data_IF_567697150600
#
_entry.id   IF_567697150600
#
_cell.length_a   1.000
_cell.length_b   1.000
_cell.length_c   1.000
_cell.angle_alpha   90.00
_cell.angle_beta   90.00
_cell.angle_gamma   90.00
#
_symmetry.space_group_name_H-M   'P 1'
#
loop_
_entity.id
_entity.type
_entity.pdbx_description
1 polymer ?
#
# COMPACT_ATOMS: atom_id res chain seq x y z
N UNK A 1 5.06 -24.30 -8.59
CA UNK A 1 6.09 -23.47 -9.99
C UNK A 1 5.10 -22.82 -11.32
N UNK A 2 4.64 -21.67 -10.79
CA UNK A 2 3.95 -20.82 -12.13
C UNK A 2 4.91 -20.67 -13.42
N UNK A 3 4.71 -21.82 -14.18
CA UNK A 3 5.30 -21.45 -15.60
C UNK A 3 6.41 -20.82 -16.23
N UNK A 4 6.74 -20.77 -17.33
CA UNK A 4 7.89 -20.07 -18.39
C UNK A 4 7.35 -18.84 -17.71
N UNK A 5 8.36 -17.91 -18.28
CA UNK A 5 8.33 -16.21 -18.40
C UNK A 5 7.05 -16.01 -19.80
N UNK A 6 7.12 -16.85 -20.73
CA UNK A 6 5.98 -16.34 -21.73
C UNK A 6 4.20 -17.04 -20.98
N UNK A 7 4.27 -17.99 -20.32
CA UNK A 7 3.24 -18.32 -19.64
C UNK A 7 2.60 -17.58 -18.87
N UNK A 8 3.75 -16.93 -18.28
CA UNK A 8 3.59 -15.68 -16.94
C UNK A 8 2.64 -14.34 -17.90
N UNK A 9 3.48 -14.10 -18.77
CA UNK A 9 3.01 -13.02 -19.86
C UNK A 9 1.60 -13.44 -20.42
N UNK A 10 1.23 -14.49 -20.62
CA UNK A 10 0.10 -14.90 -21.30
C UNK A 10 -1.18 -15.00 -20.25
N UNK A 11 -0.67 -15.70 -18.98
CA UNK A 11 -1.58 -15.29 -17.77
C UNK A 11 -1.98 -13.67 -17.29
N UNK A 12 -0.89 -12.98 -17.20
CA UNK A 12 -1.56 -11.67 -17.44
C UNK A 12 -2.27 -11.12 -18.53
N UNK A 13 -2.20 -11.42 -19.77
CA UNK A 13 -3.05 -11.33 -20.70
C UNK A 13 -4.01 -11.04 -20.42
N UNK A 14 -4.61 -12.55 -20.46
CA UNK A 14 -5.93 -13.09 -20.21
C UNK A 14 -6.65 -12.93 -18.78
N UNK A 15 -5.74 -12.27 -17.64
CA UNK A 15 -6.43 -11.84 -16.38
C UNK A 15 -7.16 -10.66 -17.08
N UNK A 16 -6.10 -9.74 -17.84
CA UNK A 16 -6.84 -8.97 -18.26
C UNK A 16 -8.03 -8.42 -19.02
N UNK A 17 -7.92 -9.49 -19.47
CA UNK A 17 -9.03 -9.32 -20.78
C UNK A 17 -8.22 -8.92 -21.67
N UNK A 18 -6.90 -8.83 -22.50
CA UNK A 18 -6.35 -8.26 -23.58
C UNK A 18 -6.28 -8.79 -24.99
N UNK A 19 -6.35 -8.51 -25.51
CA UNK A 19 -5.49 -9.12 -26.83
C UNK A 19 -4.17 -9.17 -26.87
N UNK A 20 -3.70 -9.90 -27.28
CA UNK A 20 -1.94 -10.35 -27.70
C UNK A 20 -1.57 -8.74 -28.55
N UNK A 21 -2.23 -8.12 -29.03
CA UNK A 21 -2.00 -6.73 -29.82
C UNK A 21 -2.04 -5.93 -29.01
N UNK A 22 -2.68 -5.92 -27.91
CA UNK A 22 -3.46 -5.02 -27.26
C UNK A 22 -1.78 -4.49 -26.30
N UNK A 23 -1.72 -5.79 -25.42
CA UNK A 23 -0.23 -6.37 -24.73
C UNK A 23 0.77 -6.05 -25.53
N UNK A 24 0.74 -6.35 -26.71
CA UNK A 24 2.17 -5.63 -26.90
C UNK A 24 2.25 -4.25 -27.57
N UNK A 25 1.06 -3.46 -27.67
CA UNK A 25 1.15 -1.92 -27.66
C UNK A 25 1.80 -1.44 -26.12
N UNK A 26 1.23 -2.05 -24.98
CA UNK A 26 0.95 -1.95 -23.58
C UNK A 26 3.03 -2.08 -23.19
N UNK A 27 3.69 -2.80 -23.91
CA UNK A 27 5.24 -3.59 -23.72
C UNK A 27 5.90 -2.67 -24.78
N UNK A 28 5.62 -1.60 -25.74
CA UNK A 28 5.93 -1.04 -26.73
C UNK A 28 6.91 -2.18 -27.85
N UNK A 29 6.23 -3.07 -28.13
CA UNK A 29 7.10 -3.88 -29.29
C UNK A 29 6.30 -4.31 -30.34
N UNK A 30 6.01 -5.14 -31.60
CA UNK A 30 5.74 -5.79 -32.49
C UNK A 30 4.49 -6.69 -31.75
N UNK A 31 3.54 -6.79 -32.44
CA UNK A 31 2.72 -8.04 -31.69
C UNK A 31 3.76 -9.62 -32.67
N UNK A 32 4.53 -9.21 -33.40
CA UNK A 32 5.17 -10.39 -34.44
C UNK A 32 6.40 -10.97 -32.65
N UNK A 33 6.66 -9.86 -31.72
CA UNK A 33 7.93 -9.77 -30.86
C UNK A 33 7.06 -10.84 -29.58
N UNK A 34 5.86 -9.72 -29.56
CA UNK A 34 4.98 -10.71 -28.35
C UNK A 34 4.86 -11.66 -28.43
N UNK A 35 4.43 -12.13 -29.44
CA UNK A 35 4.20 -13.94 -30.02
C UNK A 35 5.18 -14.86 -29.25
N UNK A 36 6.27 -14.47 -30.18
CA UNK A 36 7.31 -15.25 -29.96
C UNK A 36 7.51 -15.14 -27.68
N UNK A 37 7.63 -13.96 -27.37
CA UNK A 37 7.44 -14.48 -26.01
C UNK A 37 6.16 -15.23 -25.10
N UNK A 38 5.66 -15.08 -25.73
CA UNK A 38 4.58 -15.78 -25.40
C UNK A 38 4.44 -17.11 -25.42
N UNK A 39 5.04 -17.48 -26.66
CA UNK A 39 5.97 -19.05 -26.85
C UNK A 39 7.26 -19.28 -26.58
N UNK A 40 7.41 -18.49 -25.27
CA UNK A 40 9.32 -18.75 -25.36
C UNK A 40 10.39 -18.58 -25.77
N UNK A 41 9.71 -18.59 -27.66
CA UNK A 41 11.04 -18.16 -28.09
C UNK A 41 12.04 -17.48 -28.21
N UNK A 42 11.88 -16.31 -28.01
CA UNK A 42 12.41 -15.32 -27.28
C UNK A 42 12.31 -14.59 -26.32
N UNK A 43 13.45 -14.12 -25.46
CA UNK A 43 13.28 -13.40 -24.15
C UNK A 43 13.08 -11.62 -24.46
N UNK A 44 12.11 -11.57 -23.62
CA UNK A 44 11.88 -10.39 -23.39
C UNK A 44 13.22 -9.80 -22.34
N UNK A 45 13.30 -8.40 -22.69
CA UNK A 45 14.48 -7.61 -21.77
C UNK A 45 13.42 -6.74 -20.84
N UNK A 46 14.27 -6.48 -19.90
CA UNK A 46 13.53 -5.84 -18.36
C UNK A 46 12.87 -4.67 -18.18
N UNK A 47 14.07 -3.82 -19.71
CA UNK A 47 12.59 -2.84 -19.74
C UNK A 47 11.59 -3.11 -20.39
N UNK A 48 11.40 -3.94 -21.34
CA UNK A 48 10.41 -4.46 -21.53
C UNK A 48 9.14 -4.99 -20.84
N UNK A 49 9.53 -5.66 -19.71
CA UNK A 49 9.27 -6.09 -18.08
C UNK A 49 8.50 -5.16 -17.88
N UNK A 50 9.26 -4.17 -17.00
CA UNK A 50 9.41 -3.23 -16.64
C UNK A 50 8.05 -2.31 -16.90
N UNK A 51 7.63 -1.99 -18.53
CA UNK A 51 6.85 -1.36 -19.09
C UNK A 51 5.54 -2.21 -18.25
N UNK A 52 5.25 -3.21 -18.50
CA UNK A 52 4.07 -4.21 -18.27
C UNK A 52 3.75 -3.54 -16.35
N UNK A 53 4.71 -3.61 -15.78
CA UNK A 53 4.43 -3.09 -14.31
C UNK A 53 4.33 -2.00 -14.03
N UNK A 54 4.83 -0.84 -14.92
CA UNK A 54 4.58 0.59 -15.21
C UNK A 54 2.89 1.05 -15.45
N UNK A 55 2.52 -0.02 -16.61
CA UNK A 55 1.09 0.80 -17.42
C UNK A 55 0.00 -0.11 -16.29
N UNK A 56 -0.04 -1.43 -16.28
CA UNK A 56 -1.18 -2.10 -15.54
C UNK A 56 -1.27 -1.77 -14.12
N UNK A 57 0.05 -1.34 -13.22
CA UNK A 57 0.13 -1.05 -11.63
C UNK A 57 -0.42 -1.84 -10.76
N UNK A 58 -1.15 -3.07 -11.14
CA UNK A 58 -1.55 -3.92 -10.31
C UNK A 58 -0.84 -5.61 -10.49
N UNK A 59 0.32 -5.26 -11.47
CA UNK A 59 1.17 -6.74 -11.51
C UNK A 59 2.18 -6.64 -10.39
N UNK A 60 2.15 -7.66 -10.01
CA UNK A 60 3.53 -8.01 -8.66
C UNK A 60 5.05 -8.33 -9.72
N UNK A 61 5.50 -7.87 -9.71
CA UNK A 61 7.18 -7.72 -9.92
C UNK A 61 7.83 -8.89 -9.75
N UNK A 62 7.70 -9.10 -8.81
CA UNK A 62 8.33 -10.52 -8.26
C UNK A 62 8.01 -12.28 -8.76
N UNK A 63 6.19 -11.94 -8.88
CA UNK A 63 5.34 -12.97 -9.88
C UNK A 63 5.84 -12.72 -11.06
N UNK A 64 5.70 -11.48 -12.12
CA UNK A 64 6.39 -11.96 -13.16
C UNK A 64 7.49 -12.67 -13.47
N UNK A 65 8.43 -12.16 -12.66
CA UNK A 65 10.02 -13.05 -13.07
C UNK A 65 10.10 -13.64 -12.71
N UNK A 66 9.53 -14.41 -10.98
CA UNK A 66 10.11 -16.27 -10.51
C UNK A 66 8.88 -16.56 -10.64
N UNK A 67 7.72 -16.43 -10.80
CA UNK A 67 6.63 -16.98 -10.54
C UNK A 67 6.00 -17.30 -9.14
N UNK A 68 6.94 -16.61 -8.05
CA UNK A 68 6.18 -16.54 -6.89
C UNK A 68 5.66 -15.54 -6.18
N UNK A 69 4.72 -15.75 -5.08
CA UNK A 69 3.62 -15.02 -4.76
C UNK A 69 2.40 -14.85 -5.32
N UNK A 70 1.71 -14.40 -5.44
CA UNK A 70 0.30 -13.72 -6.39
C UNK A 70 0.62 -12.93 -7.65
N UNK A 71 -0.08 -12.97 -8.93
CA UNK A 71 0.20 -12.45 -10.21
C UNK A 71 -0.37 -10.46 -9.81
N UNK A 72 -1.15 -10.72 -8.84
CA UNK A 72 -1.27 -9.11 -8.72
C UNK A 72 -1.02 -8.73 -7.32
N UNK A 73 -0.44 -7.41 -7.35
CA UNK A 73 -0.37 -6.72 -5.68
C UNK A 73 -1.47 -6.48 -5.10
N UNK A 74 -1.42 -6.87 -4.16
CA UNK A 74 -3.14 -6.32 -3.39
C UNK A 74 -3.05 -5.09 -3.25
N UNK A 75 -3.62 -4.00 -4.00
CA UNK A 75 -3.38 -2.67 -4.35
C UNK A 75 -4.48 -1.82 -3.84
N UNK A 76 -5.69 -2.34 -3.06
CA UNK A 76 -7.00 -2.77 -2.01
C UNK A 76 -6.11 -2.32 -0.26
N UNK A 77 -6.89 -1.97 0.18
CA UNK A 77 -7.05 -1.82 1.80
C UNK A 77 -6.75 -3.05 2.23
N UNK A 78 -6.12 -3.10 3.71
CA UNK A 78 -6.14 -4.25 4.36
C UNK A 78 -7.28 -5.09 4.50
N UNK A 79 -7.47 -6.33 4.29
CA UNK A 79 -8.77 -6.96 5.16
C UNK A 79 -9.24 -6.13 5.86
N UNK A 80 -9.07 -6.24 6.87
CA UNK A 80 -9.11 -6.13 8.77
C UNK A 80 -9.90 -4.65 8.20
N UNK A 81 -9.18 -3.59 7.59
CA UNK A 81 -9.71 -2.30 7.14
C UNK A 81 -11.05 -2.13 6.79
N UNK A 82 -11.43 -3.18 5.63
CA UNK A 82 -12.12 -3.04 4.80
C UNK A 82 -13.44 -3.70 5.31
N UNK A 83 -13.18 -5.07 6.35
CA UNK A 83 -14.38 -5.43 7.18
C UNK A 83 -15.04 -4.60 8.02
N UNK A 84 -13.89 -3.89 9.16
CA UNK A 84 -14.30 -2.12 9.76
C UNK A 84 -15.18 -1.66 8.79
N UNK A 85 -14.75 -0.99 7.99
CA UNK A 85 -15.27 -0.14 7.32
C UNK A 85 -16.70 -0.93 6.93
N UNK A 86 -16.95 -1.83 6.22
CA UNK A 86 -18.05 -2.53 5.89
C UNK A 86 -19.39 -2.13 7.00
N UNK A 87 -18.62 -2.41 8.11
CA UNK A 87 -19.22 -2.68 9.62
C UNK A 87 -19.86 -1.01 9.82
N UNK A 88 -19.06 -0.23 10.12
CA UNK A 88 -19.46 0.97 10.16
C UNK A 88 -20.17 2.04 9.32
N UNK A 89 -20.25 1.73 7.90
CA UNK A 89 -20.77 2.29 7.00
C UNK A 89 -22.12 1.78 7.06
N UNK A 90 -22.32 0.38 7.56
CA UNK A 90 -23.96 -0.12 7.70
C UNK A 90 -24.81 0.81 8.41
N UNK A 91 -23.77 1.37 9.59
CA UNK A 91 -24.56 2.31 10.55
C UNK A 91 -24.29 3.94 10.64
N UNK A 92 -24.03 4.19 9.03
CA UNK A 92 -23.51 5.81 9.15
C UNK A 92 -25.07 5.98 8.18
N UNK A 93 -25.06 7.30 8.14
CA UNK A 93 -26.55 7.82 7.29
C UNK A 93 -25.75 8.12 5.83
N UNK A 94 -26.87 8.26 5.02
CA UNK A 94 -26.36 8.79 3.97
C UNK A 94 -25.50 10.31 3.24
N UNK A 95 -25.98 11.60 4.31
CA UNK A 95 -25.61 12.64 3.99
C UNK A 95 -23.69 12.48 4.44
N UNK A 96 -23.51 11.40 5.43
CA UNK A 96 -22.33 11.73 5.96
C UNK A 96 -21.58 10.72 5.14
N UNK A 97 -21.80 9.76 4.42
CA UNK A 97 -21.17 9.08 3.10
C UNK A 97 -21.02 10.16 2.15
N UNK A 98 -22.20 10.89 1.54
CA UNK A 98 -22.19 11.71 0.47
C UNK A 98 -21.23 13.19 0.88
N UNK A 99 -20.37 13.34 2.03
CA UNK A 99 -19.40 14.25 2.56
C UNK A 99 -18.12 13.87 2.14
N UNK A 100 -17.69 12.82 1.76
CA UNK A 100 -16.51 12.19 1.62
C UNK A 100 -16.03 12.91 0.29
N UNK A 101 -14.77 13.21 0.26
CA UNK A 101 -14.00 13.50 -0.96
C UNK A 101 -13.98 12.77 -1.98
N UNK A 102 -14.05 11.40 -1.78
CA UNK A 102 -13.39 10.34 -2.41
C UNK A 102 -14.67 9.60 -2.53
N UNK A 103 -16.20 9.92 -2.23
CA UNK A 103 -17.24 8.78 -2.24
C UNK A 103 -17.83 8.26 -3.40
N UNK A 104 -17.08 8.89 -4.47
CA UNK A 104 -17.78 8.17 -6.30
C UNK A 104 -16.34 6.58 -5.80
N UNK A 105 -15.83 7.06 -5.06
CA UNK A 105 -14.37 5.60 -5.53
C UNK A 105 -14.64 4.77 -4.72
N UNK A 106 -16.21 4.88 -3.42
CA UNK A 106 -15.99 4.00 -2.27
C UNK A 106 -16.14 2.77 -2.32
N UNK A 107 -16.86 2.79 -4.02
CA UNK A 107 -17.62 1.15 -4.21
C UNK A 107 -15.88 0.31 -4.57
N UNK A 108 -15.30 1.01 -5.18
CA UNK A 108 -14.17 0.25 -5.54
C UNK A 108 -13.10 0.10 -4.37
N UNK A 109 -13.26 1.37 -3.72
CA UNK A 109 -12.58 0.54 -2.62
C UNK A 109 -12.53 -0.81 -1.69
N UNK A 110 -14.23 -0.76 -1.33
CA UNK A 110 -15.06 -1.73 -1.05
C UNK A 110 -14.83 -3.01 -1.41
N UNK A 111 -14.39 -2.92 -2.45
CA UNK A 111 -14.33 -4.22 -3.23
C UNK A 111 -13.06 -4.40 -3.71
N UNK A 112 -11.56 -4.29 -3.16
CA UNK A 112 -10.32 -3.83 -2.91
C UNK A 112 -9.87 -3.76 -4.10
N UNK A 113 -10.40 -2.50 -5.09
CA UNK A 113 -9.85 -2.65 -6.30
C UNK A 113 -9.14 -1.16 -6.10
N UNK A 114 -9.11 -0.25 -4.78
CA UNK A 114 -8.51 1.03 -4.82
C UNK A 114 -8.49 1.19 -3.37
N UNK A 115 -7.44 1.79 -3.16
CA UNK A 115 -6.81 2.19 -1.72
C UNK A 115 -6.92 3.94 -1.26
N UNK A 116 -7.43 4.13 -0.45
CA UNK A 116 -7.44 5.20 0.09
C UNK A 116 -6.41 5.50 0.79
N UNK A 117 -5.89 7.39 0.59
CA UNK A 117 -4.42 7.85 0.90
C UNK A 117 -4.61 7.91 2.68
N UNK A 118 -3.73 8.44 3.17
CA UNK A 118 -3.80 8.33 4.55
C UNK A 118 -4.59 9.56 5.19
N UNK A 119 -4.29 10.80 4.23
CA UNK A 119 -5.90 12.05 4.42
C UNK A 119 -6.99 11.58 4.39
N UNK A 120 -7.72 10.47 3.24
CA UNK A 120 -8.71 9.91 3.12
C UNK A 120 -8.69 8.75 4.33
N UNK A 121 -8.26 8.06 4.60
CA UNK A 121 -8.48 7.56 6.09
C UNK A 121 -8.70 7.69 6.93
N UNK A 122 -8.30 9.63 7.66
CA UNK A 122 -8.78 10.26 8.55
C UNK A 122 -9.93 11.25 8.50
N UNK A 123 -10.08 11.90 7.46
CA UNK A 123 -11.56 12.04 7.07
C UNK A 123 -12.44 11.10 7.06
N UNK A 124 -13.02 9.91 6.84
CA UNK A 124 -13.89 8.58 6.72
C UNK A 124 -13.79 8.54 8.29
N UNK A 125 -12.38 8.22 9.28
CA UNK A 125 -12.91 8.07 10.18
C UNK A 125 -13.77 9.00 11.00
N UNK A 126 -13.03 10.50 11.00
CA UNK A 126 -13.77 11.78 11.21
C UNK A 126 -15.37 11.82 10.84
N UNK A 127 -15.68 11.46 9.90
CA UNK A 127 -17.12 11.38 9.06
C UNK A 127 -18.16 10.36 10.08
N UNK A 128 -17.08 9.09 10.35
CA UNK A 128 -17.58 8.21 10.73
C UNK A 128 -17.96 7.86 12.07
N UNK A 129 -17.23 8.99 13.03
CA UNK A 129 -17.20 9.71 13.91
C UNK A 129 -16.13 8.16 15.02
N UNK A 130 -15.75 7.50 14.13
CA UNK A 130 -14.63 6.62 14.70
C UNK A 130 -13.28 7.07 15.17
N UNK A 131 -12.37 6.40 16.06
CA UNK A 131 -11.00 6.87 16.55
C UNK A 131 -10.37 6.70 15.77
N UNK A 132 -9.32 7.95 14.83
CA UNK A 132 -8.68 7.53 13.42
C UNK A 132 -7.46 7.00 13.56
N UNK A 133 -7.17 6.92 14.88
CA UNK A 133 -5.81 6.14 15.12
C UNK A 133 -6.39 4.80 15.20
N UNK A 134 -7.35 4.22 15.41
CA UNK A 134 -7.72 2.76 15.36
C UNK A 134 -7.64 2.33 13.42
N UNK A 135 -8.42 3.36 12.66
CA UNK A 135 -8.70 3.06 10.80
C UNK A 135 -7.14 3.19 10.75
N UNK A 136 -6.30 4.11 11.77
CA UNK A 136 -4.90 3.87 10.76
C UNK A 136 -3.91 2.82 10.83
N UNK A 137 -4.34 2.56 12.54
CA UNK A 137 -3.72 1.21 12.12
C UNK A 137 -4.30 -0.35 11.24
N UNK A 138 -5.35 0.06 11.49
CA UNK A 138 -5.83 -1.33 10.28
C UNK A 138 -5.75 -1.26 8.93
N UNK A 139 -5.47 0.13 8.42
CA UNK A 139 -4.89 0.37 6.96
C UNK A 139 -3.34 0.41 6.70
N UNK A 140 -2.24 0.20 8.12
CA UNK A 140 -1.11 -0.16 8.06
C UNK A 140 -0.63 1.21 7.53
N UNK A 141 -1.37 2.21 8.01
CA UNK A 141 -0.47 3.54 7.74
C UNK A 141 0.01 4.25 9.40
N UNK A 142 -0.08 3.28 10.57
CA UNK A 142 0.50 3.38 11.58
C UNK A 142 1.26 2.07 12.36
N UNK A 143 2.01 2.19 12.27
CA UNK A 143 2.95 0.49 12.79
C UNK A 143 2.52 0.74 14.39
N UNK A 144 1.84 -0.55 14.84
CA UNK A 144 1.58 -0.86 16.05
C UNK A 144 2.75 -0.24 16.95
N UNK A 145 3.51 -0.32 16.90
CA UNK A 145 4.94 0.71 18.25
C UNK A 145 4.58 1.33 18.45
N UNK A 146 4.14 2.56 17.64
CA UNK A 146 3.74 4.11 17.94
C UNK A 146 2.32 3.24 18.95
N UNK A 147 1.31 2.53 18.38
CA UNK A 147 0.03 2.36 19.46
C UNK A 147 0.57 2.30 20.59
N UNK A 148 1.07 1.09 20.89
CA UNK A 148 2.08 1.07 22.26
C UNK A 148 2.86 2.47 23.01
N UNK A 149 3.44 3.40 22.28
CA UNK A 149 4.13 4.33 22.76
C UNK A 149 3.32 5.38 22.91
N UNK A 150 2.35 5.86 21.88
CA UNK A 150 1.12 6.97 22.41
C UNK A 150 0.01 6.34 23.30
N UNK A 151 -0.01 5.35 23.57
CA UNK A 151 -0.77 4.78 25.04
C UNK A 151 -0.03 5.21 26.18
N UNK A 152 0.98 5.05 26.51
CA UNK A 152 2.34 5.88 27.22
C UNK A 152 1.72 7.34 27.43
N UNK A 153 0.51 7.81 28.73
CA UNK A 153 0.45 9.01 29.00
C UNK A 153 1.45 9.88 29.50
N UNK A 154 2.72 9.38 29.37
CA UNK A 154 3.92 10.31 29.93
C UNK A 154 4.84 10.69 28.83
N UNK A 155 4.28 9.68 27.57
CA UNK A 155 4.90 10.05 26.03
C UNK A 155 4.18 10.66 25.55
N UNK A 156 2.41 10.69 26.09
CA UNK A 156 1.81 11.43 25.36
C UNK A 156 1.81 13.37 25.67
N UNK A 157 2.47 13.24 27.13
CA UNK A 157 2.30 14.45 27.68
C UNK A 157 3.66 14.82 27.12
N UNK A 158 4.98 14.63 27.23
CA UNK A 158 6.04 15.03 26.34
C UNK A 158 6.15 15.47 24.93
N UNK A 159 5.22 14.90 24.24
CA UNK A 159 5.13 15.23 23.08
C UNK A 159 3.65 16.67 22.83
N UNK A 160 3.03 16.71 24.24
CA UNK A 160 2.24 17.88 23.75
C UNK A 160 3.46 19.06 24.54
N UNK A 161 4.39 18.95 24.86
CA UNK A 161 5.15 19.95 25.65
C UNK A 161 6.32 20.16 24.66
N UNK A 162 6.30 19.40 23.58
CA UNK A 162 7.12 20.10 22.80
C UNK A 162 6.33 20.79 21.58
N UNK A 163 5.17 21.07 21.52
CA UNK A 163 4.18 21.95 21.07
C UNK A 163 4.60 23.36 21.11
N UNK A 164 5.23 23.75 22.48
CA UNK A 164 5.75 24.80 23.04
C UNK A 164 7.44 25.12 22.75
N UNK A 165 8.19 24.35 22.41
CA UNK A 165 9.42 24.32 21.64
C UNK A 165 9.50 24.91 19.99
N UNK A 166 10.60 25.61 20.07
CA UNK A 166 11.00 25.83 18.84
C UNK A 166 11.82 24.58 17.93
N UNK A 167 11.81 24.85 16.35
CA UNK A 167 12.16 23.18 15.77
C UNK A 167 13.89 22.76 16.30
N UNK A 168 14.52 24.31 17.03
CA UNK A 168 16.12 24.06 17.06
C UNK A 168 16.02 23.30 18.46
N UNK A 169 15.17 23.94 19.64
CA UNK A 169 14.73 23.11 20.93
C UNK A 169 14.52 21.29 20.43
N UNK A 170 13.22 21.36 19.67
CA UNK A 170 12.81 19.90 19.27
C UNK A 170 13.91 19.43 18.67
N UNK A 171 15.00 19.65 17.73
CA UNK A 171 15.95 18.67 17.25
C UNK A 171 17.35 18.47 18.50
N UNK A 172 17.53 19.09 19.53
CA UNK A 172 18.17 18.97 20.63
C UNK A 172 17.57 17.72 21.38
N UNK A 173 16.17 17.64 21.55
CA UNK A 173 15.47 16.95 22.26
C UNK A 173 15.72 15.48 21.68
N UNK A 174 15.58 15.24 20.11
CA UNK A 174 15.59 14.15 19.13
C UNK A 174 17.11 13.72 19.23
N UNK A 175 17.84 14.79 19.02
CA UNK A 175 19.12 13.91 19.11
C UNK A 175 19.63 13.88 20.77
N UNK A 176 19.42 14.21 21.46
CA UNK A 176 19.22 13.57 23.10
C UNK A 176 18.76 12.50 23.23
N UNK A 177 17.26 12.35 22.77
CA UNK A 177 16.50 10.94 22.82
C UNK A 177 17.39 9.51 22.20
N UNK A 178 17.87 10.01 20.96
CA UNK A 178 18.88 9.02 20.37
C UNK A 178 19.71 8.56 20.76
N UNK A 179 20.39 9.16 21.11
CA UNK A 179 21.74 9.13 21.75
C UNK A 179 21.71 8.32 22.99
N UNK A 180 20.98 8.29 23.96
CA UNK A 180 20.20 7.58 24.91
C UNK A 180 19.84 6.02 24.30
N UNK A 181 19.05 5.88 23.13
CA UNK A 181 18.47 4.82 22.87
C UNK A 181 19.61 4.43 22.08
N UNK A 182 20.98 4.28 21.15
CA UNK A 182 22.12 3.98 20.67
C UNK A 182 22.76 3.35 21.89
N UNK A 183 22.89 4.32 23.22
CA UNK A 183 23.96 3.43 24.09
C UNK A 183 23.09 2.39 25.00
N UNK A 184 21.83 2.30 24.96
CA UNK A 184 20.96 1.29 25.15
C UNK A 184 21.09 0.09 24.15
N UNK A 185 21.39 0.38 22.72
CA UNK A 185 21.22 -0.67 21.85
C UNK A 185 22.60 -1.75 21.59
N UNK A 186 23.64 -0.50 21.67
CA UNK A 186 25.13 -1.04 21.63
C UNK A 186 25.52 -1.60 22.88
N UNK A 187 24.71 -1.52 24.35
CA UNK A 187 24.86 -2.75 24.77
C UNK A 187 24.92 -3.82 25.01
N UNK A 188 23.18 -3.69 24.65
CA UNK A 188 22.38 -4.96 24.31
C UNK A 188 22.82 -5.90 23.25
N UNK A 189 23.72 -5.30 22.04
CA UNK A 189 24.27 -6.45 21.26
C UNK A 189 25.59 -6.93 21.72
N UNK A 190 26.31 -6.48 22.83
CA UNK A 190 27.19 -6.87 23.69
C UNK A 190 27.31 -7.98 24.73
N UNK A 191 25.70 -8.52 24.97
CA UNK A 191 25.02 -9.74 25.80
C UNK A 191 24.75 -10.42 25.04
#
# INVERSE_FOLDING_TARGET
MSGSLGERLKAIRQAKGLSQKEMAEIMDVTLRAYQRYEKDEQKASYEKLARIVYELKDINSNWLLTGEGDMFIKNGMPEEFLERLKEDLSKASAESVNSLSFKDRLDAVLSGREKLERVEVIELARVLKQPAEEYLKLANYMPEIFSKVLNNDKVVTMLRSMGDLNDKEIDEVVESLSLVLEGYLSKKKKD
#
